data_IF_558055674185
#
_entry.id   IF_558055674185
#
_cell.length_a   1.000
_cell.length_b   1.000
_cell.length_c   1.000
_cell.angle_alpha   90.00
_cell.angle_beta   90.00
_cell.angle_gamma   90.00
#
_symmetry.space_group_name_H-M   'P 1'
#
loop_
_entity.id
_entity.type
_entity.pdbx_description
1 polymer ?
#
# COMPACT_ATOMS: atom_id res chain seq x y z
N UNK A 1 1.34 -2.41 -29.38
CA UNK A 1 0.38 -1.54 -27.82
C UNK A 1 0.54 -2.54 -26.91
N UNK A 2 1.82 -2.70 -25.95
CA UNK A 2 1.95 -3.65 -25.37
C UNK A 2 0.19 -3.57 -24.44
N UNK A 3 -0.06 -4.33 -24.31
CA UNK A 3 -1.58 -4.09 -23.72
C UNK A 3 -1.24 -3.75 -21.82
N UNK A 4 -2.15 -2.86 -21.68
CA UNK A 4 -1.76 -2.92 -19.89
C UNK A 4 -1.65 -5.30 -19.18
N UNK A 5 -0.96 -5.50 -19.59
CA UNK A 5 -0.45 -6.59 -19.85
C UNK A 5 -1.35 -7.30 -18.89
N UNK A 6 -2.01 -8.16 -18.51
CA UNK A 6 -2.81 -8.29 -17.62
C UNK A 6 -1.79 -9.96 -16.74
N UNK A 7 -0.98 -9.38 -16.15
CA UNK A 7 0.04 -10.31 -15.64
C UNK A 7 -0.41 -10.54 -14.01
N UNK A 8 -1.60 -10.59 -13.68
CA UNK A 8 -1.85 -10.95 -12.23
C UNK A 8 -1.49 -12.71 -12.57
N UNK A 9 -1.11 -12.81 -11.44
CA UNK A 9 -0.71 -14.95 -11.55
C UNK A 9 -0.42 -15.26 -10.12
N UNK A 10 -0.73 -16.77 -10.16
CA UNK A 10 0.14 -17.90 -9.71
C UNK A 10 1.45 -17.17 -8.85
N UNK A 11 2.38 -16.65 -9.93
CA UNK A 11 3.86 -16.19 -9.81
C UNK A 11 3.96 -14.82 -8.61
N UNK A 12 2.86 -14.11 -7.82
CA UNK A 12 3.34 -13.79 -7.11
C UNK A 12 3.19 -14.12 -5.53
N UNK A 13 1.89 -14.88 -6.00
CA UNK A 13 1.89 -15.81 -4.68
C UNK A 13 2.94 -16.45 -5.06
N UNK A 14 3.79 -17.33 -6.13
CA UNK A 14 4.59 -18.13 -5.66
C UNK A 14 6.10 -17.70 -5.09
N UNK A 15 6.36 -16.00 -5.67
CA UNK A 15 6.97 -15.81 -5.16
C UNK A 15 7.17 -15.38 -3.74
N UNK A 16 5.91 -14.95 -3.34
CA UNK A 16 5.19 -14.94 -1.61
C UNK A 16 5.80 -16.43 -0.80
N UNK A 17 5.39 -16.95 -1.33
CA UNK A 17 5.51 -18.70 -0.96
C UNK A 17 7.19 -18.98 -0.87
N UNK A 18 8.09 -18.23 -1.95
CA UNK A 18 9.79 -18.56 -2.15
C UNK A 18 10.25 -17.99 -1.31
N UNK A 19 10.03 -16.73 -0.93
CA UNK A 19 10.44 -15.33 -0.27
C UNK A 19 10.40 -16.15 1.45
N UNK A 20 9.69 -17.19 1.99
CA UNK A 20 9.81 -17.57 2.99
C UNK A 20 9.25 -16.63 3.94
N UNK A 21 8.36 -15.74 3.47
CA UNK A 21 8.19 -14.59 4.50
C UNK A 21 9.24 -13.32 5.13
N UNK A 22 10.35 -13.00 3.88
CA UNK A 22 11.05 -12.17 4.03
C UNK A 22 11.46 -11.56 2.35
N UNK A 23 11.92 -10.11 1.86
CA UNK A 23 12.33 -9.32 0.83
C UNK A 23 13.19 -8.47 1.62
N UNK A 24 14.75 -9.12 1.08
CA UNK A 24 15.86 -7.98 1.74
C UNK A 24 15.93 -7.08 0.04
N UNK A 25 16.91 -5.98 0.59
CA UNK A 25 17.54 -4.75 -0.56
C UNK A 25 18.52 -4.10 0.16
N UNK A 26 19.85 -3.79 -0.88
CA UNK A 26 20.05 -2.88 -0.05
C UNK A 26 20.58 -1.45 -0.65
N UNK A 27 21.29 -0.77 -0.58
CA UNK A 27 21.06 0.39 -1.67
C UNK A 27 21.29 0.34 -3.08
N UNK A 28 22.15 -0.38 -3.76
CA UNK A 28 21.74 -0.65 -5.27
C UNK A 28 20.64 -1.10 -5.98
N UNK A 29 20.03 -1.90 -5.03
CA UNK A 29 18.65 -2.75 -5.59
C UNK A 29 17.69 -1.66 -5.47
N UNK A 30 17.58 -0.77 -4.61
CA UNK A 30 16.82 0.27 -3.80
C UNK A 30 16.74 1.65 -5.67
N UNK A 31 18.48 1.63 -5.92
CA UNK A 31 18.55 2.86 -7.18
C UNK A 31 17.41 2.22 -8.59
N UNK A 32 18.04 0.43 -8.20
CA UNK A 32 17.52 -0.23 -9.64
C UNK A 32 15.87 -0.25 -9.35
N UNK A 33 14.81 -0.33 -8.36
CA UNK A 33 13.33 -0.32 -8.15
C UNK A 33 13.40 1.16 -8.71
N UNK A 34 13.68 2.11 -7.75
CA UNK A 34 13.51 3.07 -8.26
C UNK A 34 13.42 3.76 -9.36
N UNK A 35 14.28 3.46 -10.18
CA UNK A 35 14.42 3.70 -11.75
C UNK A 35 13.42 2.28 -12.29
N UNK A 36 13.22 1.59 -12.08
CA UNK A 36 12.02 0.68 -13.01
C UNK A 36 10.62 0.76 -12.50
N UNK A 37 10.15 1.61 -11.17
CA UNK A 37 9.08 1.52 -10.72
C UNK A 37 9.01 3.63 -10.35
N UNK A 38 10.08 4.24 -10.35
CA UNK A 38 9.05 5.51 -10.05
C UNK A 38 9.56 6.01 -11.13
N UNK A 39 10.99 5.75 -11.69
CA UNK A 39 11.06 7.02 -12.98
C UNK A 39 10.18 6.54 -13.89
N UNK A 40 9.97 5.61 -13.78
CA UNK A 40 9.63 4.56 -15.40
C UNK A 40 7.90 4.44 -15.30
N UNK A 41 6.91 4.84 -14.11
CA UNK A 41 6.04 5.11 -13.79
C UNK A 41 5.00 5.44 -14.82
N UNK A 42 4.02 4.57 -15.48
CA UNK A 42 2.82 4.63 -16.58
C UNK A 42 2.10 5.95 -15.64
N UNK A 43 2.08 7.28 -16.91
CA UNK A 43 1.72 8.79 -16.64
C UNK A 43 3.27 9.39 -16.91
N UNK A 44 4.30 8.53 -17.67
CA UNK A 44 5.42 8.74 -17.58
C UNK A 44 5.54 9.01 -19.20
N UNK A 45 4.79 9.13 -20.21
CA UNK A 45 4.30 9.55 -21.07
C UNK A 45 4.25 11.08 -21.62
N UNK A 46 4.28 11.71 -19.77
CA UNK A 46 3.96 12.99 -20.20
C UNK A 46 4.86 13.57 -18.92
N UNK A 47 6.17 12.63 -18.00
CA UNK A 47 6.81 12.65 -16.89
C UNK A 47 8.40 13.17 -17.18
N UNK A 48 7.81 14.76 -17.81
CA UNK A 48 8.59 15.75 -17.57
C UNK A 48 7.99 16.91 -16.71
N UNK A 49 6.86 16.12 -15.87
CA UNK A 49 5.99 17.74 -15.36
C UNK A 49 5.46 17.13 -13.71
N UNK A 50 5.41 15.76 -13.32
CA UNK A 50 5.02 15.59 -12.04
C UNK A 50 6.08 15.70 -10.60
N UNK A 51 5.80 16.94 -9.71
CA UNK A 51 6.74 17.08 -8.65
C UNK A 51 7.16 16.32 -8.05
N UNK A 52 5.91 15.45 -7.60
CA UNK A 52 6.07 14.58 -6.76
C UNK A 52 6.91 13.52 -7.20
N UNK A 53 7.08 12.58 -8.45
CA UNK A 53 7.23 12.11 -8.75
C UNK A 53 8.93 11.69 -8.99
N UNK A 54 9.66 13.22 -9.32
CA UNK A 54 11.03 13.83 -9.33
C UNK A 54 11.80 13.87 -8.02
N UNK A 55 10.84 14.82 -7.16
CA UNK A 55 10.87 14.55 -5.58
C UNK A 55 11.05 13.32 -4.97
N UNK A 56 10.72 12.09 -5.10
CA UNK A 56 10.64 11.11 -4.86
C UNK A 56 12.01 10.45 -5.04
N UNK A 57 11.74 10.66 -6.51
CA UNK A 57 13.05 9.50 -7.16
C UNK A 57 14.32 10.41 -6.16
N UNK A 58 14.41 12.28 -6.36
CA UNK A 58 15.73 12.61 -5.78
C UNK A 58 15.57 12.11 -4.05
N UNK A 59 14.56 12.25 -3.53
CA UNK A 59 14.75 11.59 -2.21
C UNK A 59 15.39 10.04 -1.82
N UNK A 60 14.79 8.65 -2.56
CA UNK A 60 15.38 7.83 -2.55
C UNK A 60 16.49 7.72 -3.21
N UNK A 61 17.17 8.51 -4.04
CA UNK A 61 18.51 8.57 -4.16
C UNK A 61 19.34 8.51 -3.12
N UNK A 62 18.67 9.41 -2.22
CA UNK A 62 19.36 10.10 -0.99
C UNK A 62 19.32 9.42 0.37
N UNK A 63 18.09 8.33 0.56
CA UNK A 63 17.73 7.92 1.60
C UNK A 63 18.25 6.84 2.12
N UNK A 64 19.51 6.14 1.36
CA UNK A 64 20.33 4.51 1.79
C UNK A 64 21.57 5.02 1.37
N UNK A 65 22.29 5.05 2.77
CA UNK A 65 23.86 5.30 2.59
C UNK A 65 24.75 3.76 1.95
N UNK A 66 25.68 3.88 1.47
CA UNK A 66 26.39 2.43 1.58
C UNK A 66 26.62 1.70 2.66
N UNK A 67 26.44 0.42 2.89
CA UNK A 67 26.34 -0.44 3.71
C UNK A 67 24.79 -0.61 4.42
N UNK A 68 24.47 0.51 4.11
CA UNK A 68 22.61 -0.16 4.63
C UNK A 68 21.85 -1.02 4.07
N UNK A 69 21.06 -1.72 4.75
CA UNK A 69 20.48 -2.78 4.40
C UNK A 69 18.78 -2.84 5.07
N UNK A 70 18.05 -3.12 4.16
CA UNK A 70 16.70 -3.76 4.51
C UNK A 70 15.56 -4.96 4.09
N UNK A 71 15.35 -4.99 5.38
CA UNK A 71 14.28 -6.61 5.24
C UNK A 71 12.92 -6.09 5.75
N UNK A 72 12.33 -6.58 4.61
CA UNK A 72 10.71 -6.27 4.68
C UNK A 72 10.38 -7.77 4.62
N UNK A 73 9.66 -8.05 6.14
CA UNK A 73 9.05 -9.33 6.57
C UNK A 73 7.68 -9.18 6.53
N UNK A 74 6.79 -10.60 6.38
CA UNK A 74 5.77 -11.04 5.82
C UNK A 74 5.42 -12.38 6.53
N UNK A 75 4.88 -12.53 7.83
CA UNK A 75 4.56 -13.77 8.38
C UNK A 75 3.56 -13.59 9.21
N UNK A 76 3.30 -14.87 9.96
CA UNK A 76 2.59 -15.32 11.10
C UNK A 76 3.42 -14.82 12.19
N UNK A 77 2.87 -13.29 12.99
CA UNK A 77 4.11 -13.49 14.10
C UNK A 77 3.38 -12.80 15.10
N UNK A 78 3.55 -13.42 15.99
CA UNK A 78 2.75 -13.15 17.81
C UNK A 78 3.89 -11.75 17.93
N UNK A 79 3.66 -10.85 18.25
CA UNK A 79 4.43 -9.29 18.46
C UNK A 79 5.63 -9.75 18.81
N UNK A 80 6.80 -9.25 19.06
CA UNK A 80 8.00 -8.87 19.50
C UNK A 80 8.53 -11.09 19.77
N UNK A 81 9.62 -11.18 18.31
CA UNK A 81 10.57 -12.31 19.10
C UNK A 81 12.08 -11.57 19.89
N UNK A 82 11.83 -10.31 19.71
CA UNK A 82 12.96 -9.57 20.48
C UNK A 82 12.42 -8.86 21.56
N UNK A 83 11.33 -8.73 22.20
CA UNK A 83 10.71 -8.51 23.34
C UNK A 83 10.43 -10.34 23.70
N UNK A 84 11.25 -10.78 24.47
CA UNK A 84 10.79 -12.27 24.94
C UNK A 84 9.37 -12.40 25.60
N UNK A 85 8.42 -13.10 24.68
CA UNK A 85 7.15 -13.34 25.22
C UNK A 85 6.47 -12.30 26.35
N UNK A 86 5.93 -10.67 25.82
CA UNK A 86 4.88 -10.16 26.63
C UNK A 86 3.66 -11.26 26.53
N UNK A 87 3.38 -12.12 27.60
CA UNK A 87 1.86 -12.57 27.60
C UNK A 87 0.94 -11.33 27.10
N UNK A 88 -0.04 -12.20 26.37
CA UNK A 88 -1.17 -11.62 25.77
C UNK A 88 -1.87 -11.11 27.02
N UNK A 89 -1.66 -9.38 27.74
CA UNK A 89 -2.44 -9.13 29.16
C UNK A 89 -3.50 -9.04 29.04
N UNK A 90 -4.71 -9.65 28.01
CA UNK A 90 -6.11 -9.90 28.50
C UNK A 90 -6.94 -10.98 27.66
N UNK A 91 -8.00 -11.46 28.16
CA UNK A 91 -8.54 -12.65 27.58
C UNK A 91 -9.39 -11.90 26.74
N UNK A 92 -9.32 -10.64 26.27
CA UNK A 92 -10.21 -9.55 25.55
C UNK A 92 -9.81 -9.80 24.07
N UNK A 93 -8.40 -9.62 24.05
CA UNK A 93 -7.11 -9.82 23.56
C UNK A 93 -6.77 -11.49 22.39
N UNK A 94 -7.34 -12.20 23.40
CA UNK A 94 -7.25 -13.79 23.09
C UNK A 94 -8.14 -14.26 22.33
N UNK A 95 -9.50 -13.64 23.10
CA UNK A 95 -10.35 -13.80 22.19
C UNK A 95 -10.79 -13.34 21.10
N UNK A 96 -10.63 -11.99 21.19
CA UNK A 96 -10.44 -11.26 19.97
C UNK A 96 -9.68 -11.97 18.37
N UNK A 97 -8.38 -12.74 18.96
CA UNK A 97 -7.39 -13.54 18.31
C UNK A 97 -8.12 -14.92 17.80
N UNK A 98 -8.82 -15.50 18.81
CA UNK A 98 -9.52 -16.54 18.24
C UNK A 98 -10.56 -16.56 17.52
N UNK A 99 -11.80 -15.29 17.71
CA UNK A 99 -12.75 -15.13 17.02
C UNK A 99 -12.49 -14.81 15.51
N UNK A 100 -11.41 -14.86 14.88
CA UNK A 100 -11.34 -15.00 13.36
C UNK A 100 -9.59 -15.82 13.32
N UNK A 101 -9.99 -16.84 12.79
CA UNK A 101 -9.44 -18.05 13.32
C UNK A 101 -7.87 -18.18 11.82
N UNK A 102 -7.28 -16.93 11.95
CA UNK A 102 -6.26 -17.44 11.24
C UNK A 102 -5.37 -16.47 11.98
N UNK A 103 -4.08 -16.93 12.64
CA UNK A 103 -3.11 -16.32 12.89
C UNK A 103 -2.85 -14.68 12.25
N UNK A 104 -2.22 -13.66 13.66
CA UNK A 104 -2.21 -12.67 14.22
C UNK A 104 -0.24 -12.31 12.82
N UNK A 105 -1.15 -12.16 11.27
CA UNK A 105 0.15 -11.93 10.49
C UNK A 105 0.37 -10.57 10.49
N UNK A 106 1.86 -10.29 10.82
CA UNK A 106 1.99 -8.83 10.78
C UNK A 106 2.93 -8.83 9.58
N UNK A 107 3.05 -7.92 8.89
CA UNK A 107 4.22 -7.49 7.75
C UNK A 107 4.97 -5.84 8.10
N UNK A 108 6.19 -6.18 8.17
CA UNK A 108 7.09 -4.70 8.74
C UNK A 108 8.36 -4.33 7.91
N UNK A 109 8.89 -3.61 7.73
CA UNK A 109 10.06 -3.52 7.22
C UNK A 109 10.73 -2.65 8.39
N UNK A 110 12.16 -3.47 8.20
CA UNK A 110 13.81 -2.90 8.99
C UNK A 110 14.65 -2.39 8.38
N UNK A 111 15.21 -1.09 8.72
CA UNK A 111 16.26 -0.49 8.01
C UNK A 111 17.46 -0.90 8.75
N UNK A 112 18.47 -1.62 8.42
CA UNK A 112 19.89 -1.72 9.54
C UNK A 112 21.15 -1.17 8.62
N UNK A 113 21.85 -0.01 9.77
CA UNK A 113 22.30 1.03 9.52
C UNK A 113 23.63 0.01 8.85
N UNK A 114 24.57 0.48 8.07
CA UNK A 114 25.94 0.44 8.28
C UNK A 114 26.90 0.18 9.68
N UNK A 115 26.60 1.14 10.58
CA UNK A 115 26.88 0.82 12.29
C UNK A 115 25.80 -0.04 12.79
N UNK A 116 25.25 -1.06 12.15
CA UNK A 116 24.44 -2.29 13.00
C UNK A 116 23.44 -1.91 13.43
N UNK A 117 22.92 -0.26 13.52
CA UNK A 117 21.69 0.31 14.56
C UNK A 117 20.83 0.07 13.46
N UNK A 118 19.28 -0.62 14.11
CA UNK A 118 18.21 -0.63 13.18
C UNK A 118 17.19 -0.26 14.02
N UNK A 119 16.39 0.22 12.95
CA UNK A 119 15.04 1.21 12.72
C UNK A 119 13.90 0.31 11.86
N UNK A 120 12.58 -0.10 13.05
CA UNK A 120 11.56 -0.22 12.04
C UNK A 120 10.86 0.61 11.20
N UNK A 121 10.91 1.07 9.76
CA UNK A 121 10.29 1.89 9.03
C UNK A 121 8.75 1.76 8.93
N UNK A 122 8.31 0.85 8.84
CA UNK A 122 6.68 0.56 9.38
C UNK A 122 6.29 -0.58 9.04
N UNK A 123 5.12 -0.79 9.77
CA UNK A 123 4.19 -1.92 10.40
C UNK A 123 2.84 -2.12 9.91
N UNK A 124 2.30 -3.37 9.83
CA UNK A 124 0.65 -3.02 9.20
C UNK A 124 0.57 -5.05 10.19
N UNK A 125 -0.47 -4.78 10.71
CA UNK A 125 -1.24 -6.12 10.88
C UNK A 125 -2.51 -5.99 10.74
N UNK A 126 -3.48 -6.71 12.03
CA UNK A 126 -4.89 -7.00 11.34
C UNK A 126 -5.67 -6.10 12.14
N UNK A 127 -5.06 -5.49 13.30
CA UNK A 127 -5.74 -4.64 14.33
C UNK A 127 -4.93 -3.63 13.99
N UNK A 128 -3.82 -3.41 13.06
CA UNK A 128 -3.41 -1.68 12.48
C UNK A 128 -5.10 -0.96 12.17
N UNK A 129 -5.07 0.20 12.40
CA UNK A 129 -6.02 1.58 12.14
C UNK A 129 -6.35 1.58 10.63
N UNK A 130 -7.71 1.31 10.20
CA UNK A 130 -7.86 1.50 8.50
C UNK A 130 -8.07 3.10 8.29
N UNK A 131 -7.26 3.22 6.69
CA UNK A 131 -7.83 4.29 6.57
C UNK A 131 -9.11 5.40 6.49
N UNK A 132 -9.11 6.24 6.73
CA UNK A 132 -10.68 7.18 6.54
C UNK A 132 -11.21 6.69 4.93
N UNK A 133 -12.67 7.42 4.91
CA UNK A 133 -13.37 7.25 3.62
C UNK A 133 -12.33 8.30 2.92
N UNK A 134 -12.25 9.04 2.72
CA UNK A 134 -11.29 10.37 1.89
C UNK A 134 -10.06 9.61 1.55
N UNK A 135 -9.53 8.95 1.67
CA UNK A 135 -8.63 7.86 1.24
C UNK A 135 -8.62 6.89 0.28
N UNK A 136 -10.37 6.20 0.29
CA UNK A 136 -11.05 5.61 -0.50
C UNK A 136 -11.14 6.31 -1.97
N UNK A 137 -12.06 7.27 -1.70
CA UNK A 137 -12.06 8.32 -2.30
C UNK A 137 -10.90 8.76 -3.54
N UNK A 138 -9.85 9.21 -2.89
CA UNK A 138 -8.61 9.70 -3.51
C UNK A 138 -7.81 8.29 -4.18
N UNK A 139 -8.19 7.15 -3.72
CA UNK A 139 -7.81 5.80 -4.06
C UNK A 139 -8.69 5.93 -5.52
N UNK A 140 -9.58 5.91 -5.75
CA UNK A 140 -10.87 5.60 -6.51
C UNK A 140 -10.86 6.69 -7.56
N UNK A 141 -10.44 8.01 -7.43
CA UNK A 141 -9.83 8.97 -8.34
C UNK A 141 -9.04 8.46 -9.29
N UNK A 142 -8.09 8.50 -8.19
CA UNK A 142 -6.52 8.17 -8.95
C UNK A 142 -6.65 6.99 -10.10
N UNK A 143 -6.84 5.61 -9.62
CA UNK A 143 -7.43 4.82 -9.91
C UNK A 143 -8.32 5.33 -11.61
N UNK A 144 -8.81 5.66 -11.76
CA UNK A 144 -10.10 6.58 -12.37
C UNK A 144 -9.52 7.49 -13.21
N UNK A 145 -8.77 8.33 -13.04
CA UNK A 145 -7.80 8.93 -13.95
C UNK A 145 -6.58 8.23 -14.05
N UNK A 146 -5.92 6.91 -14.11
CA UNK A 146 -4.54 6.06 -14.37
C UNK A 146 -5.58 5.23 -15.50
N UNK A 147 -6.52 4.77 -15.44
CA UNK A 147 -7.31 4.14 -16.36
C UNK A 147 -7.93 5.51 -17.64
N UNK A 148 -8.05 6.25 -17.22
CA UNK A 148 -8.63 7.06 -18.36
C UNK A 148 -7.46 7.12 -19.30
N UNK A 149 -6.13 7.80 -18.57
CA UNK A 149 -4.77 7.88 -19.35
C UNK A 149 -4.60 7.04 -19.98
N UNK A 150 -4.60 5.63 -19.76
CA UNK A 150 -3.96 4.34 -20.70
C UNK A 150 -5.20 4.41 -21.46
N UNK A 151 -6.27 4.88 -21.31
CA UNK A 151 -7.45 4.09 -22.69
C UNK A 151 -7.24 5.54 -23.64
N UNK A 152 -6.50 6.68 -23.13
CA UNK A 152 -6.50 8.19 -23.91
C UNK A 152 -7.63 8.42 -23.81
N UNK A 153 -8.35 8.78 -23.11
CA UNK A 153 -9.64 9.38 -22.59
C UNK A 153 -9.55 10.80 -21.71
N UNK A 154 -10.60 11.10 -21.88
CA UNK A 154 -10.41 12.58 -20.89
C UNK A 154 -10.93 11.38 -19.40
N UNK A 155 -10.11 12.07 -18.57
CA UNK A 155 -10.32 11.89 -17.21
C UNK A 155 -11.73 12.35 -16.49
N UNK A 156 -12.56 11.20 -15.93
CA UNK A 156 -13.66 11.70 -15.02
C UNK A 156 -13.91 12.06 -14.35
N UNK A 157 -14.99 13.30 -14.07
CA UNK A 157 -14.90 13.79 -13.15
C UNK A 157 -15.00 13.25 -11.73
N UNK A 158 -13.82 13.77 -11.10
CA UNK A 158 -13.55 13.47 -9.72
C UNK A 158 -14.75 13.45 -8.77
N UNK A 159 -15.19 12.20 -7.32
CA UNK A 159 -15.88 11.99 -6.96
C UNK A 159 -15.38 13.31 -5.77
N UNK A 160 -16.15 14.03 -5.24
CA UNK A 160 -15.88 14.97 -4.28
C UNK A 160 -15.23 14.10 -2.82
N UNK A 161 -13.99 14.52 -2.60
CA UNK A 161 -13.35 14.80 -1.10
C UNK A 161 -14.01 15.50 -0.54
N UNK A 162 -14.65 15.44 0.86
CA UNK A 162 -15.67 16.76 2.18
C UNK A 162 -14.48 17.62 2.52
N UNK A 163 -14.56 18.74 2.01
CA UNK A 163 -13.25 19.39 2.58
C UNK A 163 -13.30 19.22 4.57
N UNK A 164 -14.47 19.08 4.87
CA UNK A 164 -13.88 19.39 6.53
C UNK A 164 -13.33 17.89 7.22
N UNK A 165 -13.50 16.34 5.77
CA UNK A 165 -12.97 15.45 6.44
C UNK A 165 -11.35 15.26 6.01
N UNK A 166 -11.13 16.51 4.69
CA UNK A 166 -9.51 16.51 4.53
C UNK A 166 -9.45 17.61 5.73
N UNK A 167 -9.62 18.48 5.80
CA UNK A 167 -9.51 19.59 6.97
C UNK A 167 -9.08 18.97 8.93
N UNK A 168 -10.28 17.60 8.96
CA UNK A 168 -9.29 16.71 10.22
C UNK A 168 -8.60 16.32 9.67
N UNK A 169 -8.04 15.61 8.60
CA UNK A 169 -6.76 15.20 8.35
C UNK A 169 -5.35 15.66 8.48
N UNK A 170 -5.59 17.41 7.87
CA UNK A 170 -4.93 18.06 8.44
C UNK A 170 -4.57 19.04 9.54
N UNK A 171 -5.73 19.18 10.22
CA UNK A 171 -5.92 19.82 11.48
C UNK A 171 -5.24 18.84 13.07
N UNK A 172 -5.66 17.38 12.91
CA UNK A 172 -5.64 16.61 14.21
C UNK A 172 -6.25 17.03 15.01
N UNK A 173 -7.09 18.10 14.78
CA UNK A 173 -7.99 19.17 16.41
C UNK A 173 -9.38 18.36 15.57
N UNK A 174 -10.54 17.49 16.74
CA UNK A 174 -11.69 17.41 16.57
C UNK A 174 -12.39 16.32 16.34
N UNK A 175 -11.77 15.56 14.98
CA UNK A 175 -11.78 14.37 14.47
C UNK A 175 -10.88 12.92 14.34
N UNK A 176 -11.15 12.49 15.07
CA UNK A 176 -10.02 11.18 14.89
C UNK A 176 -9.17 10.98 13.21
N UNK A 177 -7.97 11.81 13.10
CA UNK A 177 -7.31 11.43 12.19
C UNK A 177 -6.66 9.93 11.87
N UNK A 178 -6.77 9.23 10.56
CA UNK A 178 -6.20 7.91 10.58
C UNK A 178 -4.95 8.37 10.97
N UNK A 179 -4.32 7.61 12.09
CA UNK A 179 -3.34 7.41 12.91
C UNK A 179 -2.32 6.99 12.22
N UNK A 180 -0.91 7.98 12.18
CA UNK A 180 0.28 7.79 11.50
C UNK A 180 1.21 7.27 12.30
N UNK A 181 1.05 6.60 13.67
CA UNK A 181 1.74 5.65 14.05
C UNK A 181 0.55 4.79 15.31
N UNK A 182 1.28 3.56 15.66
CA UNK A 182 0.67 2.38 15.98
C UNK A 182 1.55 1.59 16.80
N UNK A 183 1.47 1.29 18.03
CA UNK A 183 2.67 0.90 19.02
C UNK A 183 4.00 1.30 18.53
N UNK A 184 3.91 2.80 18.66
CA UNK A 184 5.15 3.71 18.33
C UNK A 184 5.79 3.55 17.29
N UNK A 185 5.06 2.71 15.96
CA UNK A 185 5.74 2.43 14.64
C UNK A 185 4.50 3.42 13.55
N UNK A 186 5.16 3.93 12.29
CA UNK A 186 4.62 4.58 11.52
C UNK A 186 4.01 2.90 10.87
N UNK A 187 2.86 3.47 10.49
CA UNK A 187 1.72 2.29 10.04
C UNK A 187 1.41 2.60 8.92
N UNK A 188 0.88 1.25 7.79
CA UNK A 188 1.10 1.18 6.94
C UNK A 188 0.34 1.21 6.37
N UNK A 189 -0.96 1.06 4.89
CA UNK A 189 -2.13 0.44 4.40
C UNK A 189 -2.45 -0.93 5.34
N UNK A 190 -3.47 -1.41 5.56
CA UNK A 190 -4.08 -2.62 5.63
C UNK A 190 -3.97 -3.40 4.42
N UNK A 191 -3.89 -3.19 3.16
CA UNK A 191 -4.09 -3.61 2.02
C UNK A 191 -2.23 -4.43 1.74
N UNK A 192 -1.73 -4.17 2.48
CA UNK A 192 -0.25 -5.26 2.57
C UNK A 192 -0.56 -6.16 3.51
N UNK A 193 -1.39 -6.07 4.87
CA UNK A 193 -1.32 -6.90 5.78
C UNK A 193 -1.31 -8.65 4.99
N UNK A 194 0.12 -9.24 5.45
CA UNK A 194 -0.25 -10.67 5.57
C UNK A 194 -1.59 -11.08 5.02
N UNK A 195 -2.76 -11.15 5.25
CA UNK A 195 -3.52 -11.90 4.71
C UNK A 195 -4.56 -11.79 3.03
N UNK A 196 -3.96 -10.28 3.20
CA UNK A 196 -4.33 -9.76 2.03
C UNK A 196 -3.44 -10.32 0.55
N UNK A 197 -1.71 -10.36 1.22
CA UNK A 197 -0.98 -10.73 0.48
C UNK A 197 -1.27 -11.90 -0.03
N UNK A 198 -1.48 -13.33 0.78
CA UNK A 198 -1.21 -14.32 0.22
C UNK A 198 -2.84 -14.27 -0.25
N UNK A 199 -3.82 -13.87 -0.03
CA UNK A 199 -5.09 -14.64 -0.48
C UNK A 199 -5.55 -13.57 -1.65
N UNK A 200 -5.01 -12.48 -1.45
CA UNK A 200 -5.14 -11.23 -2.66
C UNK A 200 -4.62 -10.99 -3.94
N UNK A 201 -2.87 -11.27 -3.83
CA UNK A 201 -1.81 -11.05 -4.35
C UNK A 201 -1.98 -12.00 -5.91
N UNK A 202 -3.09 -12.71 -5.63
CA UNK A 202 -2.93 -13.36 -6.93
C UNK A 202 -4.71 -13.01 -7.99
N UNK A 203 -5.08 -12.22 -7.28
CA UNK A 203 -6.50 -11.08 -8.13
C UNK A 203 -6.34 -9.92 -7.92
N UNK A 204 -5.75 -9.33 -7.55
CA UNK A 204 -6.12 -7.69 -7.10
C UNK A 204 -4.30 -7.16 -7.99
N UNK A 205 -4.46 -6.01 -8.17
CA UNK A 205 -3.24 -5.00 -8.93
C UNK A 205 -3.21 -4.38 -7.52
N UNK A 206 -1.83 -3.72 -7.11
CA UNK A 206 -1.36 -2.76 -6.11
C UNK A 206 -1.16 -1.62 -7.15
N UNK A 207 -1.33 -0.54 -6.35
CA UNK A 207 -1.02 0.70 -6.44
C UNK A 207 -0.78 1.54 -5.55
N UNK A 208 0.40 2.43 -5.38
CA UNK A 208 1.39 2.97 -4.52
C UNK A 208 1.00 4.29 -4.91
N UNK A 209 0.48 5.43 -3.77
CA UNK A 209 0.16 6.66 -4.02
C UNK A 209 1.99 7.40 -3.77
N UNK A 210 2.49 8.16 -4.80
CA UNK A 210 3.99 8.35 -4.80
C UNK A 210 3.39 9.93 -4.21
N UNK A 211 2.66 10.62 -4.24
CA UNK A 211 2.46 11.90 -2.98
C UNK A 211 2.72 11.75 -1.94
N UNK A 212 3.73 13.05 -0.93
CA UNK A 212 3.98 13.04 0.18
C UNK A 212 2.36 12.76 1.03
N UNK A 213 2.55 11.50 2.25
CA UNK A 213 2.04 10.98 2.90
C UNK A 213 0.68 12.24 3.49
N UNK A 214 -0.32 12.13 3.59
CA UNK A 214 -1.70 12.83 4.24
C UNK A 214 -1.75 14.23 3.03
N UNK A 215 -1.11 14.48 2.24
CA UNK A 215 -2.04 15.20 1.31
C UNK A 215 -2.93 14.61 0.26
N UNK A 216 -3.83 14.72 0.84
CA UNK A 216 -5.48 13.88 0.39
C UNK A 216 -5.96 14.90 -0.68
N UNK A 217 -5.76 16.16 -0.40
CA UNK A 217 -6.61 16.74 -1.24
C UNK A 217 -6.18 17.43 -2.36
N UNK A 218 -5.04 16.80 -3.01
CA UNK A 218 -4.22 16.85 -4.66
C UNK A 218 -4.45 15.71 -5.36
N UNK A 219 -4.16 15.44 -6.83
CA UNK A 219 -4.37 14.21 -7.06
C UNK A 219 -4.06 13.26 -6.52
N UNK A 220 -3.94 12.28 -7.10
CA UNK A 220 -3.10 11.00 -6.41
C UNK A 220 -1.99 11.12 -7.50
N UNK A 221 -1.09 10.45 -7.04
CA UNK A 221 0.19 10.60 -7.87
C UNK A 221 0.38 8.66 -7.73
N UNK A 222 -0.02 7.91 -8.60
CA UNK A 222 -0.28 6.64 -8.86
C UNK A 222 0.65 5.90 -8.90
N UNK A 223 1.81 4.81 -8.60
CA UNK A 223 2.45 4.19 -9.77
C UNK A 223 1.61 3.14 -10.72
N UNK A 224 2.33 2.68 -11.57
CA UNK A 224 1.87 1.47 -12.22
C UNK A 224 1.27 0.57 -11.71
N UNK A 225 0.19 -0.14 -12.13
CA UNK A 225 -0.39 -1.19 -11.62
C UNK A 225 1.11 -2.36 -11.43
N UNK A 226 1.31 -2.60 -9.77
CA UNK A 226 2.15 -3.56 -9.65
C UNK A 226 1.69 -4.99 -8.59
N UNK A 227 2.85 -5.70 -8.60
CA UNK A 227 2.13 -7.03 -7.98
C UNK A 227 2.71 -6.91 -6.17
N UNK A 228 2.49 -7.33 -5.30
CA UNK A 228 2.51 -7.66 -4.00
C UNK A 228 3.45 -7.04 -3.36
N UNK A 229 4.60 -7.51 -3.91
CA UNK A 229 6.14 -7.58 -3.51
C UNK A 229 6.28 -6.24 -4.21
N UNK A 230 6.02 -5.60 -5.46
CA UNK A 230 6.56 -4.50 -5.98
C UNK A 230 6.13 -3.33 -5.09
N UNK A 231 4.65 -3.43 -4.57
CA UNK A 231 3.58 -2.16 -3.49
C UNK A 231 4.69 -2.57 -2.09
N UNK A 232 5.25 -3.61 -1.68
CA UNK A 232 5.75 -3.62 -0.62
C UNK A 232 7.25 -3.22 -0.45
N UNK A 233 7.91 -2.94 -1.70
CA UNK A 233 9.50 -2.58 -1.47
C UNK A 233 9.01 -1.22 -2.01
N UNK A 234 7.97 -0.21 -2.99
CA UNK A 234 8.10 0.66 -3.02
C UNK A 234 7.67 1.66 -2.04
N UNK A 235 6.44 0.77 -0.79
CA UNK A 235 5.54 1.94 0.23
C UNK A 235 7.02 1.67 0.94
N UNK A 236 8.16 1.15 1.07
CA UNK A 236 9.04 0.84 1.90
C UNK A 236 10.18 2.29 1.64
N UNK A 237 10.46 2.57 0.26
CA UNK A 237 10.84 3.17 -0.56
C UNK A 237 10.37 4.58 -0.15
N UNK A 238 9.50 4.81 -0.60
CA UNK A 238 8.65 5.95 0.28
C UNK A 238 8.24 6.27 1.63
N UNK A 239 8.31 5.31 2.53
CA UNK A 239 8.26 5.75 3.52
C UNK A 239 10.00 6.61 4.18
N UNK A 240 10.75 5.51 3.33
CA UNK A 240 12.72 6.26 3.78
C UNK A 240 12.37 8.01 3.08
N UNK A 241 12.07 7.77 1.90
CA UNK A 241 12.06 9.59 1.41
C UNK A 241 11.31 10.05 2.33
N UNK A 242 10.05 9.79 2.67
CA UNK A 242 9.44 10.47 2.93
C UNK A 242 9.00 10.89 4.62
N UNK A 243 9.77 9.63 5.13
CA UNK A 243 9.32 9.61 7.03
C UNK A 243 8.04 9.07 7.57
N UNK A 244 7.12 8.90 6.69
CA UNK A 244 6.08 8.34 6.79
C UNK A 244 5.28 7.16 5.38
N UNK A 245 4.71 6.16 5.48
CA UNK A 245 3.96 5.34 5.00
C UNK A 245 3.25 6.01 3.90
N UNK A 246 3.22 5.10 1.88
CA UNK A 246 2.40 5.70 1.35
C UNK A 246 0.98 5.00 1.78
N UNK A 247 -0.07 5.81 0.70
CA UNK A 247 -1.15 5.32 0.70
C UNK A 247 -0.66 4.18 -0.19
N UNK A 248 -1.20 2.75 0.25
CA UNK A 248 -1.59 1.45 -0.49
C UNK A 248 -2.97 1.15 -0.95
N UNK A 249 -3.43 1.09 -2.11
CA UNK A 249 -4.23 0.07 -2.10
C UNK A 249 -4.49 -0.77 -3.41
N UNK A 250 -5.45 -1.97 -3.14
CA UNK A 250 -5.72 -3.30 -3.72
C UNK A 250 -6.89 -3.14 -4.85
N UNK A 251 -6.82 -3.17 -5.96
CA UNK A 251 -7.96 -3.26 -6.84
C UNK A 251 -8.17 -4.48 -7.84
N UNK A 252 -9.17 -4.90 -7.28
CA UNK A 252 -9.71 -6.24 -8.19
C UNK A 252 -10.65 -6.17 -9.11
N UNK A 253 -10.57 -6.49 -10.45
CA UNK A 253 -11.75 -6.76 -11.15
C UNK A 253 -12.48 -7.62 -11.69
N UNK A 254 -13.44 -7.68 -12.45
CA UNK A 254 -14.42 -8.87 -12.55
C UNK A 254 -13.60 -8.67 -14.52
N UNK A 255 -13.60 -10.59 -14.65
CA UNK A 255 -13.57 -10.24 -16.51
C UNK A 255 -14.11 -9.52 -17.39
N UNK A 256 -15.63 -8.97 -16.88
CA UNK A 256 -16.50 -8.67 -18.00
C UNK A 256 -16.18 -7.24 -17.36
N UNK A 257 -15.56 -6.78 -16.46
CA UNK A 257 -15.31 -5.38 -16.56
C UNK A 257 -14.24 -4.65 -16.93
N UNK A 258 -13.19 -5.64 -16.82
CA UNK A 258 -11.48 -5.60 -17.33
C UNK A 258 -11.15 -4.38 -18.36
N UNK A 259 -10.78 -3.50 -18.01
CA UNK A 259 -11.03 -2.10 -19.01
C UNK A 259 -11.69 -1.06 -18.97
N UNK A 260 -13.04 -1.50 -17.93
CA UNK A 260 -14.20 -0.54 -18.22
C UNK A 260 -13.75 0.89 -17.06
N UNK A 261 -14.32 1.57 -17.62
CA UNK A 261 -14.23 2.74 -16.42
C UNK A 261 -15.60 2.61 -15.27
N UNK A 262 -14.89 2.05 -14.24
CA UNK A 262 -16.23 2.00 -13.09
C UNK A 262 -16.68 3.27 -12.19
N UNK A 263 -18.20 3.52 -12.47
CA UNK A 263 -18.93 4.38 -11.93
C UNK A 263 -19.21 5.02 -10.08
N UNK A 264 -18.37 3.40 -9.91
CA UNK A 264 -18.57 3.65 -8.13
C UNK A 264 -17.53 2.26 -8.03
N UNK A 265 -17.84 2.32 -6.07
CA UNK A 265 -16.53 1.46 -5.75
C UNK A 265 -17.01 0.78 -4.38
N UNK A 266 -16.63 -0.35 -3.84
CA UNK A 266 -16.90 -1.11 -2.95
C UNK A 266 -15.44 -1.14 -1.62
N UNK A 267 -15.26 -0.73 -1.00
CA UNK A 267 -14.80 -0.80 0.04
C UNK A 267 -14.67 -1.34 1.08
N UNK A 268 -13.38 -2.13 1.14
CA UNK A 268 -13.08 -3.53 2.33
C UNK A 268 -11.44 -3.15 2.27
N UNK A 269 -11.21 -3.93 3.77
CA UNK A 269 -10.16 -3.73 4.90
C UNK A 269 -9.73 -5.59 4.13
N UNK A 270 -10.41 -6.12 3.67
CA UNK A 270 -10.12 -7.66 3.20
C UNK A 270 -10.24 -8.16 2.12
N UNK A 271 -10.16 -9.01 1.01
CA UNK A 271 -10.03 -9.42 -0.01
C UNK A 271 -11.22 -10.13 0.14
N UNK A 272 -11.54 -10.82 1.15
CA UNK A 272 -12.47 -12.24 1.49
C UNK A 272 -13.64 -11.32 2.49
N UNK A 273 -13.71 -10.59 2.40
CA UNK A 273 -14.89 -10.14 3.76
C UNK A 273 -16.37 -10.25 2.52
N UNK A 274 -16.89 -11.44 3.30
CA UNK A 274 -18.49 -11.97 2.91
C UNK A 274 -19.10 -11.00 2.92
N UNK A 275 -19.23 -10.05 3.52
CA UNK A 275 -20.54 -8.64 3.77
C UNK A 275 -20.86 -8.58 2.77
N UNK A 276 -20.14 -8.26 1.54
CA UNK A 276 -20.03 -7.52 0.24
C UNK A 276 -20.00 -8.68 -0.42
N UNK A 277 -21.44 -9.05 -0.26
CA UNK A 277 -22.29 -9.85 -1.35
C UNK A 277 -22.88 -8.56 -2.02
N UNK A 278 -22.85 -8.94 -3.51
CA UNK A 278 -23.62 -8.55 -4.76
C UNK A 278 -22.04 -7.49 -4.98
N UNK A 279 -20.95 -7.85 -5.56
CA UNK A 279 -20.09 -7.00 -6.83
C UNK A 279 -21.23 -7.00 -8.19
N UNK A 280 -21.69 -5.63 -8.15
CA UNK A 280 -22.09 -5.29 -9.39
C UNK A 280 -20.94 -5.31 -10.90
N UNK A 281 -21.48 -5.27 -11.96
CA UNK A 281 -20.21 -5.14 -13.27
C UNK A 281 -19.60 -3.46 -13.06
N UNK A 282 -20.41 -2.64 -12.26
CA UNK A 282 -19.79 -1.35 -12.45
C UNK A 282 -19.23 -0.77 -11.17
N UNK A 283 -18.88 -1.39 -10.31
CA UNK A 283 -17.92 -1.19 -9.05
C UNK A 283 -16.96 -1.93 -9.03
N UNK A 284 -15.95 -1.73 -8.27
CA UNK A 284 -14.80 -1.91 -8.36
C UNK A 284 -14.44 -2.22 -7.00
N UNK A 285 -13.65 -2.93 -6.55
CA UNK A 285 -13.36 -3.34 -5.02
C UNK A 285 -12.27 -2.89 -4.63
N UNK A 286 -12.47 -1.88 -3.76
CA UNK A 286 -10.76 -1.33 -2.89
C UNK A 286 -10.39 -1.60 -2.11
N UNK A 287 -9.25 -2.70 -1.81
CA UNK A 287 -8.41 -3.18 -0.83
C UNK A 287 -8.03 -2.15 0.15
N UNK A 288 -8.13 -1.73 0.90
CA UNK A 288 -7.15 -0.65 1.80
C UNK A 288 -6.77 -1.07 2.75
#
# INVERSE_FOLDING_TARGET
MDRMSFIPGPKAKAEIHEAEGRVFFNRAAALDYADEFIWNAAGSAGLAHNPHTRLLYALVGACLSEGDLVDVYFGLRGPDAAAGEKTVESEEEEERARRGGEDIGHTWAVLTHADGRTQTVWEVGRDTPYPREVFARRAFNGYRQALAEYKQTAAPQAVPVVAEEAGNERAGEGGEAWPRVFRDKPVASRALAPANLYRASARMWYFVDFAPPGQVDEAAVLSRPVRAFDALILSTLVTLAYGAPAQVFGVRYRLENIGQMPSAYLRTQYEANEDLREQTDEEILLVM
#
